data_IF_475703097803
#
_entry.id   IF_475703097803
#
_cell.length_a   1.000
_cell.length_b   1.000
_cell.length_c   1.000
_cell.angle_alpha   90.00
_cell.angle_beta   90.00
_cell.angle_gamma   90.00
#
_symmetry.space_group_name_H-M   'P 1'
#
loop_
_entity.id
_entity.type
_entity.pdbx_description
1 polymer ?
#
# COMPACT_ATOMS: atom_id res chain seq x y z
N UNK A 1 6.39 12.54 22.40
CA UNK A 1 5.37 12.30 21.48
C UNK A 1 4.08 12.44 22.27
N UNK A 2 2.92 12.16 21.16
CA UNK A 2 2.06 12.07 21.84
C UNK A 2 1.19 11.23 20.87
N UNK A 3 -0.41 10.62 21.83
CA UNK A 3 -0.98 9.77 20.94
C UNK A 3 -1.17 10.00 19.33
N UNK A 4 -1.48 11.20 18.80
CA UNK A 4 -1.82 10.79 17.42
C UNK A 4 -0.47 10.33 16.73
N UNK A 5 0.57 11.21 17.31
CA UNK A 5 1.83 10.75 16.70
C UNK A 5 2.44 9.47 16.77
N UNK A 6 1.74 8.71 17.79
CA UNK A 6 1.93 7.14 17.99
C UNK A 6 0.91 6.23 17.15
N UNK A 7 -0.17 6.89 17.24
CA UNK A 7 -1.04 6.15 15.86
C UNK A 7 -0.58 6.55 14.19
N UNK A 8 0.01 7.30 13.77
CA UNK A 8 0.69 7.92 12.66
C UNK A 8 2.08 6.99 12.44
N UNK A 9 2.66 7.10 13.34
CA UNK A 9 3.83 5.98 13.14
C UNK A 9 3.14 4.53 13.26
N UNK A 10 2.70 4.00 13.70
CA UNK A 10 1.84 2.54 14.01
C UNK A 10 1.22 2.48 13.02
N UNK A 11 -0.24 2.85 12.43
CA UNK A 11 -0.93 2.23 11.63
C UNK A 11 -0.42 2.67 10.43
N UNK A 12 -0.01 3.64 9.61
CA UNK A 12 0.84 3.74 8.54
C UNK A 12 1.83 3.15 8.31
N UNK A 13 2.83 2.84 9.43
CA UNK A 13 3.67 2.21 9.45
C UNK A 13 3.99 0.78 9.16
N UNK A 14 2.44 0.03 9.69
CA UNK A 14 2.56 -1.33 9.73
C UNK A 14 1.90 -1.45 8.26
N UNK A 15 0.90 -1.05 7.78
CA UNK A 15 0.23 -0.93 6.08
C UNK A 15 1.38 -0.91 5.21
N UNK A 16 2.31 0.16 5.64
CA UNK A 16 3.32 0.36 4.46
C UNK A 16 4.37 -1.01 4.75
N UNK A 17 5.07 -1.06 5.77
CA UNK A 17 5.86 -2.54 6.00
C UNK A 17 5.18 -3.98 5.36
N UNK A 18 3.81 -3.97 5.79
CA UNK A 18 3.34 -5.31 5.29
C UNK A 18 3.56 -5.40 3.82
N UNK A 19 2.83 -4.67 2.80
CA UNK A 19 2.41 -4.16 1.80
C UNK A 19 3.89 -4.82 1.02
N UNK A 20 4.94 -3.83 1.28
CA UNK A 20 6.12 -3.80 1.02
C UNK A 20 7.07 -5.06 1.11
N UNK A 21 6.82 -5.82 2.20
CA UNK A 21 7.48 -7.23 2.92
C UNK A 21 6.92 -7.97 1.61
N UNK A 22 5.19 -8.54 1.44
CA UNK A 22 4.47 -8.47 0.38
C UNK A 22 4.89 -8.69 -1.03
N UNK A 23 5.14 -7.27 -1.28
CA UNK A 23 5.90 -7.25 -2.70
C UNK A 23 7.21 -7.96 -3.13
N UNK A 24 7.79 -7.60 -1.89
CA UNK A 24 9.47 -8.36 -2.13
C UNK A 24 9.32 -9.84 -1.64
N UNK A 25 9.20 -10.11 -0.41
CA UNK A 25 9.06 -11.61 -0.65
C UNK A 25 8.15 -12.68 -0.96
N UNK A 26 6.43 -12.35 -0.75
CA UNK A 26 5.78 -13.10 -0.66
C UNK A 26 5.70 -13.24 -2.77
N UNK A 27 5.91 -12.27 -3.43
CA UNK A 27 5.86 -12.31 -5.06
C UNK A 27 6.63 -13.23 -5.40
N UNK A 28 8.07 -13.32 -4.94
CA UNK A 28 9.23 -14.09 -5.57
C UNK A 28 8.91 -15.96 -5.02
N UNK A 29 8.33 -15.81 -3.96
CA UNK A 29 8.16 -17.24 -3.04
C UNK A 29 7.06 -18.01 -4.20
N UNK A 30 5.80 -17.27 -4.55
CA UNK A 30 4.62 -17.81 -5.39
C UNK A 30 5.61 -17.87 -6.40
N UNK A 31 6.44 -17.88 -7.19
CA UNK A 31 6.55 -17.91 -8.86
C UNK A 31 7.06 -19.68 -8.89
N UNK A 32 7.14 -20.35 -7.81
CA UNK A 32 7.99 -21.38 -7.77
C UNK A 32 6.26 -22.84 -7.99
N UNK A 33 5.18 -22.32 -7.61
CA UNK A 33 4.08 -23.24 -7.40
C UNK A 33 3.55 -23.44 -9.32
N UNK A 34 2.99 -24.04 -9.55
CA UNK A 34 2.07 -24.33 -10.71
C UNK A 34 1.10 -22.96 -10.92
N UNK A 35 0.71 -22.88 -12.35
CA UNK A 35 0.54 -21.72 -12.42
C UNK A 35 -1.19 -21.38 -11.89
N UNK A 36 -2.18 -22.62 -11.81
CA UNK A 36 -3.54 -23.32 -11.04
C UNK A 36 -3.65 -22.17 -9.35
N UNK A 37 -2.39 -23.25 -9.01
CA UNK A 37 -1.96 -22.85 -7.48
C UNK A 37 -1.70 -21.55 -7.11
N UNK A 38 -0.69 -21.28 -7.94
CA UNK A 38 -0.27 -19.59 -7.90
C UNK A 38 -1.66 -18.61 -7.98
N UNK A 39 -2.35 -19.06 -8.89
CA UNK A 39 -3.66 -18.35 -9.13
C UNK A 39 -4.55 -18.39 -8.10
N UNK A 40 -4.59 -19.73 -7.07
CA UNK A 40 -5.67 -19.80 -6.04
C UNK A 40 -4.97 -19.40 -5.03
N UNK A 41 -3.87 -19.15 -4.50
CA UNK A 41 -3.56 -18.50 -3.72
C UNK A 41 -3.76 -16.65 -3.77
N UNK A 42 -3.19 -16.39 -4.90
CA UNK A 42 -3.56 -15.05 -5.11
C UNK A 42 -4.88 -14.47 -4.94
N UNK A 43 -5.70 -15.43 -5.42
CA UNK A 43 -6.96 -15.29 -5.39
C UNK A 43 -7.48 -15.17 -3.99
N UNK A 44 -7.18 -15.86 -2.99
CA UNK A 44 -7.26 -16.13 -1.72
C UNK A 44 -6.80 -15.50 -0.62
N UNK A 45 -5.75 -14.59 -1.17
CA UNK A 45 -4.91 -13.11 -0.41
C UNK A 45 -5.49 -12.02 -1.08
N UNK A 46 -5.96 -11.89 -2.41
CA UNK A 46 -6.91 -10.56 -2.25
C UNK A 46 -8.08 -10.47 -1.60
N UNK A 47 -9.10 -11.64 -1.73
CA UNK A 47 -10.30 -11.84 -0.92
C UNK A 47 -10.14 -11.16 0.51
N UNK A 48 -8.63 -11.62 1.48
CA UNK A 48 -8.75 -10.87 2.42
C UNK A 48 -7.96 -9.74 2.64
N UNK A 49 -7.36 -9.22 1.65
CA UNK A 49 -6.68 -8.06 1.95
C UNK A 49 -7.65 -6.92 1.35
N UNK A 50 -8.09 -7.21 0.24
CA UNK A 50 -9.02 -6.31 -0.45
C UNK A 50 -10.17 -5.74 0.48
N UNK A 51 -10.57 -6.48 1.58
CA UNK A 51 -11.45 -6.06 3.04
C UNK A 51 -10.20 -5.18 3.63
N UNK A 52 -9.21 -5.35 4.47
CA UNK A 52 -8.82 -5.25 5.28
C UNK A 52 -8.03 -3.23 4.63
N UNK A 53 -7.13 -3.94 3.66
CA UNK A 53 -6.50 -2.61 2.91
C UNK A 53 -6.77 -1.22 3.23
N UNK A 54 -8.17 -1.28 2.29
CA UNK A 54 -8.85 -0.06 2.12
C UNK A 54 -8.98 0.77 3.47
N UNK A 55 -9.66 -0.12 4.40
CA UNK A 55 -9.71 0.62 5.97
C UNK A 55 -8.39 1.01 6.64
N UNK A 56 -7.08 0.75 6.14
CA UNK A 56 -6.34 0.68 6.83
C UNK A 56 -5.41 2.11 5.78
N UNK A 57 -5.44 2.02 4.62
CA UNK A 57 -4.79 3.10 3.85
C UNK A 57 -5.61 4.22 4.30
N UNK A 58 -7.01 4.07 4.41
CA UNK A 58 -7.91 5.48 4.29
C UNK A 58 -7.51 6.02 6.07
N UNK A 59 -7.65 4.91 6.88
CA UNK A 59 -7.26 5.48 8.19
C UNK A 59 -5.69 6.01 8.47
N UNK A 60 -4.83 5.62 7.35
CA UNK A 60 -3.56 6.60 7.40
C UNK A 60 -3.81 7.53 6.82
N UNK A 61 -4.03 7.85 5.88
CA UNK A 61 -4.24 9.08 5.32
C UNK A 61 -5.17 10.20 5.92
N UNK A 62 -5.97 9.96 7.09
CA UNK A 62 -6.52 10.64 8.33
C UNK A 62 -5.70 11.01 8.92
N UNK A 63 -5.49 10.22 9.41
CA UNK A 63 -4.02 10.10 10.32
C UNK A 63 -3.22 11.04 10.30
N UNK A 64 -2.36 11.43 9.15
CA UNK A 64 -1.13 11.95 8.48
C UNK A 64 -2.02 13.33 8.03
N UNK A 65 -3.16 13.64 7.45
CA UNK A 65 -4.08 14.75 7.21
C UNK A 65 -3.93 15.36 8.51
N UNK A 66 -4.52 15.10 9.75
CA UNK A 66 -4.95 15.60 10.94
C UNK A 66 -3.09 16.26 11.69
N UNK A 67 -2.35 14.96 11.60
CA UNK A 67 -0.95 15.62 12.07
C UNK A 67 -0.30 16.55 10.75
N UNK A 68 -0.83 16.50 10.06
CA UNK A 68 -0.12 17.60 8.46
C UNK A 68 -1.10 19.42 9.35
N UNK A 69 -2.38 19.54 9.52
CA UNK A 69 -2.87 20.51 9.98
C UNK A 69 -2.13 21.00 11.10
N UNK A 70 -1.86 20.08 12.19
CA UNK A 70 -0.86 21.18 13.35
C UNK A 70 0.30 22.36 12.88
N UNK A 71 1.24 22.02 11.77
CA UNK A 71 1.73 22.90 11.28
C UNK A 71 1.35 23.82 10.86
N UNK A 72 1.81 24.86 11.16
CA UNK A 72 1.54 26.66 11.07
C UNK A 72 2.59 27.40 9.98
N UNK A 73 3.75 26.51 10.44
CA UNK A 73 5.12 26.92 9.44
C UNK A 73 5.73 26.24 8.61
N UNK A 74 6.20 27.07 7.70
CA UNK A 74 6.27 26.39 6.41
C UNK A 74 8.33 25.31 6.66
N UNK A 75 8.43 24.82 7.72
CA UNK A 75 9.59 24.43 7.96
C UNK A 75 9.73 22.92 7.16
N UNK A 76 10.78 22.25 7.67
CA UNK A 76 11.31 21.02 6.71
C UNK A 76 10.24 20.21 7.01
N UNK A 77 10.31 19.83 8.28
CA UNK A 77 8.75 19.03 9.07
C UNK A 77 7.86 18.54 8.14
N UNK A 78 7.24 20.26 7.97
CA UNK A 78 5.75 20.71 7.53
C UNK A 78 6.07 19.80 6.04
N UNK A 79 6.87 20.33 4.97
CA UNK A 79 7.10 19.74 3.89
C UNK A 79 6.98 18.41 3.81
N UNK A 80 7.96 17.81 4.94
CA UNK A 80 7.96 16.22 5.27
C UNK A 80 6.75 15.61 5.14
N UNK A 81 5.92 15.95 5.84
CA UNK A 81 4.20 15.65 6.20
C UNK A 81 3.50 15.43 4.88
N UNK A 82 3.56 16.90 4.71
CA UNK A 82 3.29 16.80 3.21
C UNK A 82 3.06 15.82 1.88
N UNK A 83 4.48 15.83 2.13
CA UNK A 83 4.46 14.87 1.10
C UNK A 83 4.43 13.79 1.14
N UNK A 84 4.09 12.95 2.60
CA UNK A 84 3.85 11.59 3.16
C UNK A 84 2.59 11.88 2.39
N UNK A 85 1.20 12.96 2.62
CA UNK A 85 0.08 12.61 3.00
C UNK A 85 -0.26 12.45 1.32
N UNK A 86 0.57 13.28 0.45
CA UNK A 86 0.46 13.22 -1.00
C UNK A 86 0.91 11.64 -1.39
N UNK A 87 2.07 11.36 -0.82
CA UNK A 87 2.46 9.71 -1.31
C UNK A 87 1.36 8.70 -0.74
N UNK A 88 0.55 8.68 0.25
CA UNK A 88 -0.41 8.46 0.93
C UNK A 88 -1.76 8.12 -0.27
N UNK A 89 -2.04 9.58 -0.39
CA UNK A 89 -3.02 9.61 -1.00
C UNK A 89 -3.45 9.35 -2.82
N UNK A 90 -1.75 9.67 -3.25
CA UNK A 90 -1.48 9.07 -4.34
C UNK A 90 -1.60 7.49 -4.75
N UNK A 91 -0.70 6.88 -3.34
CA UNK A 91 -1.31 5.13 -3.68
C UNK A 91 -2.61 4.57 -3.16
N UNK A 92 -3.13 5.50 -2.69
CA UNK A 92 -4.56 5.44 -2.59
C UNK A 92 -5.62 5.36 -3.79
N UNK A 93 -5.47 6.24 -4.68
CA UNK A 93 -5.93 6.45 -5.99
C UNK A 93 -5.58 5.76 -6.78
N UNK A 94 -4.01 5.49 -6.93
CA UNK A 94 -3.57 3.95 -7.66
C UNK A 94 -4.07 2.95 -7.52
N UNK A 95 -4.40 2.64 -6.12
CA UNK A 95 -5.18 1.11 -5.74
C UNK A 95 -6.74 1.54 -6.53
N UNK A 96 -7.53 2.44 -6.44
CA UNK A 96 -9.02 2.85 -6.93
C UNK A 96 -9.14 2.16 -8.25
N UNK A 97 -7.88 3.02 -9.25
CA UNK A 97 -8.04 3.19 -10.32
C UNK A 97 -7.23 2.30 -11.28
N UNK A 98 -6.27 1.52 -10.79
CA UNK A 98 -5.53 0.45 -11.54
C UNK A 98 -5.26 -0.64 -10.82
N UNK A 99 -5.58 -0.86 -10.01
CA UNK A 99 -5.81 -2.09 -9.12
C UNK A 99 -7.16 -2.90 -9.12
N UNK A 100 -8.16 -1.80 -8.70
CA UNK A 100 -9.70 -2.45 -8.45
C UNK A 100 -9.95 -3.47 -9.32
N UNK A 101 -9.77 -2.61 -10.90
CA UNK A 101 -10.51 -3.79 -11.79
C UNK A 101 -9.67 -5.12 -12.80
N UNK A 102 -8.42 -4.95 -12.17
CA UNK A 102 -7.63 -5.49 -12.15
C UNK A 102 -7.96 -7.13 -10.96
N UNK A 103 -8.36 -6.50 -10.12
CA UNK A 103 -8.34 -7.49 -9.08
C UNK A 103 -9.91 -8.30 -9.22
N UNK A 104 -10.58 -7.70 -9.52
CA UNK A 104 -12.10 -8.07 -9.83
C UNK A 104 -11.61 -9.00 -10.48
N UNK A 105 -10.87 -9.12 -12.40
CA UNK A 105 -10.83 -9.56 -13.01
C UNK A 105 -10.07 -10.99 -12.49
N UNK A 106 -8.61 -11.18 -11.84
CA UNK A 106 -8.04 -11.70 -11.58
C UNK A 106 -8.82 -12.68 -9.93
N UNK A 107 -9.54 -12.34 -9.84
CA UNK A 107 -10.77 -12.98 -8.87
C UNK A 107 -11.90 -14.02 -9.12
N UNK A 108 -12.08 -13.57 -10.65
CA UNK A 108 -13.06 -14.36 -11.49
C UNK A 108 -12.59 -15.27 -12.22
N UNK A 109 -11.25 -15.80 -12.34
CA UNK A 109 -10.69 -16.87 -12.50
C UNK A 109 -10.82 -17.85 -12.64
N UNK A 110 -11.21 -18.94 -13.54
CA UNK A 110 -10.98 -20.38 -12.85
C UNK A 110 -9.82 -21.07 -13.12
N UNK A 111 -9.36 -21.65 -12.06
CA UNK A 111 -7.87 -21.60 -11.85
C UNK A 111 -7.49 -22.89 -12.75
N UNK A 112 -8.54 -24.09 -13.11
CA UNK A 112 -8.58 -24.96 -14.14
C UNK A 112 -8.28 -24.82 -15.54
N UNK A 113 -8.88 -23.62 -15.51
CA UNK A 113 -8.71 -22.73 -17.12
C UNK A 113 -8.44 -21.35 -17.25
N UNK A 114 -7.06 -21.01 -16.67
CA UNK A 114 -7.08 -19.66 -17.39
C UNK A 114 -7.02 -18.87 -18.21
N UNK A 115 -7.38 -18.09 -18.63
CA UNK A 115 -7.51 -16.85 -19.83
C UNK A 115 -6.02 -16.69 -20.26
N UNK A 116 -6.30 -16.68 -21.87
CA UNK A 116 -4.78 -16.50 -22.83
C UNK A 116 -3.96 -15.37 -21.79
N UNK A 117 -4.75 -14.21 -21.75
CA UNK A 117 -3.96 -13.11 -21.49
C UNK A 117 -3.72 -13.28 -19.79
N UNK A 118 -3.49 -13.96 -19.20
CA UNK A 118 -3.36 -14.12 -17.44
C UNK A 118 -1.80 -13.67 -17.49
N UNK A 119 -1.08 -14.12 -17.86
CA UNK A 119 0.20 -13.52 -17.50
C UNK A 119 0.40 -12.06 -17.61
N UNK A 120 -0.05 -11.47 -18.78
CA UNK A 120 -0.05 -9.87 -18.62
C UNK A 120 -0.79 -9.10 -18.00
N UNK A 121 -1.83 -9.36 -17.19
CA UNK A 121 -2.78 -8.98 -16.39
C UNK A 121 -2.26 -9.25 -14.74
N UNK A 122 -1.74 -10.24 -14.71
CA UNK A 122 -0.86 -10.77 -13.53
C UNK A 122 0.16 -10.05 -13.22
N UNK A 123 1.01 -9.72 -14.82
CA UNK A 123 2.23 -8.32 -14.51
C UNK A 123 1.74 -7.27 -14.53
N UNK A 124 0.66 -6.78 -14.64
CA UNK A 124 0.39 -5.28 -14.47
C UNK A 124 -0.26 -5.35 -12.91
N UNK A 125 -1.08 -5.99 -12.47
CA UNK A 125 -1.17 -6.72 -11.31
C UNK A 125 0.23 -6.30 -10.01
N UNK A 126 1.23 -7.02 -10.60
CA UNK A 126 2.16 -6.64 -9.94
C UNK A 126 3.02 -5.52 -10.35
N UNK A 127 3.33 -4.70 -10.96
CA UNK A 127 3.71 -3.56 -11.56
C UNK A 127 2.92 -2.57 -10.59
N UNK A 128 1.20 -2.77 -10.16
CA UNK A 128 0.96 -1.53 -9.85
C UNK A 128 0.97 -1.79 -8.10
N UNK A 129 0.79 -2.84 -7.73
CA UNK A 129 1.06 -3.18 -6.51
C UNK A 129 2.38 -2.97 -5.91
N UNK A 130 3.64 -3.14 -6.74
CA UNK A 130 4.97 -2.67 -6.38
C UNK A 130 5.12 -1.04 -6.22
N UNK A 131 4.12 -0.28 -7.14
CA UNK A 131 3.98 0.80 -7.23
C UNK A 131 3.55 1.61 -5.59
N UNK A 132 2.54 0.86 -5.27
CA UNK A 132 1.48 1.89 -4.45
C UNK A 132 2.67 0.93 -3.33
N UNK A 133 3.06 0.21 -2.91
CA UNK A 133 3.91 -0.63 -1.55
C UNK A 133 4.88 0.34 -1.46
N UNK A 134 5.77 0.86 -2.50
CA UNK A 134 6.81 1.94 -2.88
C UNK A 134 6.57 3.05 -2.35
N UNK A 135 5.14 3.69 -2.74
CA UNK A 135 4.91 4.90 -2.39
C UNK A 135 4.50 5.44 -0.98
N UNK A 136 3.71 4.22 -0.37
CA UNK A 136 3.43 4.19 0.79
C UNK A 136 4.74 3.93 1.94
N UNK A 137 5.99 3.00 1.25
CA UNK A 137 7.01 3.08 2.01
C UNK A 137 7.67 4.47 2.16
N UNK A 138 7.93 5.05 0.80
CA UNK A 138 8.49 6.27 0.51
C UNK A 138 7.65 7.55 1.79
N UNK A 139 6.25 7.16 1.45
CA UNK A 139 5.31 7.96 2.43
C UNK A 139 5.60 8.02 3.93
N UNK A 140 6.48 7.01 4.46
CA UNK A 140 6.07 6.47 5.84
C UNK A 140 7.40 6.73 6.27
N UNK A 141 8.36 6.65 5.16
CA UNK A 141 9.91 7.42 5.50
C UNK A 141 9.83 8.77 5.79
N UNK A 142 8.94 9.18 5.14
CA UNK A 142 8.72 11.27 4.84
C UNK A 142 7.97 11.53 6.55
N UNK A 143 7.07 10.58 6.68
CA UNK A 143 6.62 10.97 8.17
C UNK A 143 7.25 10.62 9.07
N UNK A 144 8.33 9.71 9.23
CA UNK A 144 9.49 9.62 10.36
C UNK A 144 9.77 10.55 10.17
N UNK A 145 10.52 11.14 8.89
CA UNK A 145 11.25 11.67 9.28
C UNK A 145 10.36 13.53 9.69
N UNK A 146 9.41 13.73 9.54
CA UNK A 146 8.41 14.49 9.60
C UNK A 146 8.75 14.87 11.63
N UNK A 147 8.47 13.57 12.19
CA UNK A 147 8.62 13.21 13.35
C UNK A 147 9.44 13.92 14.13
N UNK A 148 10.48 13.36 13.37
CA UNK A 148 11.86 13.58 14.23
C UNK A 148 12.23 14.52 14.39
N UNK A 149 12.07 15.78 12.81
CA UNK A 149 12.80 17.03 12.84
C UNK A 149 11.57 17.70 13.21
N UNK A 150 10.54 17.23 13.74
CA UNK A 150 9.62 18.09 15.58
C UNK A 150 10.62 17.91 16.59
N UNK A 151 11.54 17.05 16.85
CA UNK A 151 11.86 16.68 18.60
C UNK A 151 13.21 16.74 18.45
N UNK A 152 13.74 17.43 17.24
CA UNK A 152 15.22 18.14 17.36
C UNK A 152 15.43 19.59 16.62
#
# INVERSE_FOLDING_TARGET
MDFLEFFDLIVPGFLACAEFGLFLFWRPSIRGLPEGARVEVEQQFLRTFNRVIPILTGLSVLLILMYALRFKENNAANRAVWGSLFCFSVATASSIWLNRSVDEEITSWDPGHLPTNWKSVWKRHAIAQGLRASLQLLGFILLCGSIAARYA
#
